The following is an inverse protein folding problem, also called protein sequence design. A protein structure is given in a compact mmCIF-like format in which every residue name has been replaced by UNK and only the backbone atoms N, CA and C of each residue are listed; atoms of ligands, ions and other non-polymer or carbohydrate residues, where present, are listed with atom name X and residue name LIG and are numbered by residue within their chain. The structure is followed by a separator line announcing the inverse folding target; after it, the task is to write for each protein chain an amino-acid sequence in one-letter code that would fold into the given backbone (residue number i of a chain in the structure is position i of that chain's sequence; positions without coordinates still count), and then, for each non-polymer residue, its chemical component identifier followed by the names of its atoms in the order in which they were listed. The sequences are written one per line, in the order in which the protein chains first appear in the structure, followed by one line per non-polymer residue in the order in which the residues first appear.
data_IF_338035412412
#
_entry.id   IF_338035412412
#
_cell.length_a   1.000
_cell.length_b   1.000
_cell.length_c   1.000
_cell.angle_alpha   90.00
_cell.angle_beta   90.00
_cell.angle_gamma   90.00
#
_symmetry.space_group_name_H-M   'P 1'
#
loop_
_entity.id
_entity.type
_entity.pdbx_description
1 polymer ?
#
# COMPACT_ATOMS: atom_id res chain seq x y z
N UNK A 1 28.03 -35.23 -20.59
CA UNK A 1 26.68 -35.71 -20.69
C UNK A 1 25.58 -34.80 -20.88
N UNK A 2 25.46 -33.38 -21.05
CA UNK A 2 24.69 -32.18 -21.28
C UNK A 2 23.98 -32.16 -22.66
N UNK A 3 24.88 -33.02 -23.97
CA UNK A 3 24.69 -33.21 -25.24
C UNK A 3 23.80 -33.86 -25.75
N UNK A 4 22.78 -34.24 -24.67
CA UNK A 4 21.36 -35.30 -25.34
C UNK A 4 20.16 -33.99 -24.82
N UNK A 5 20.29 -32.87 -24.64
CA UNK A 5 18.78 -31.94 -24.72
C UNK A 5 18.98 -30.87 -25.46
N UNK A 6 19.63 -31.32 -26.86
CA UNK A 6 19.57 -30.06 -27.71
C UNK A 6 18.09 -29.14 -27.69
N UNK A 7 16.89 -29.64 -27.71
CA UNK A 7 15.91 -28.68 -27.28
C UNK A 7 15.78 -28.08 -26.33
N UNK A 8 16.53 -28.33 -25.10
CA UNK A 8 16.26 -27.45 -24.01
C UNK A 8 17.52 -26.21 -24.24
N UNK A 9 18.28 -26.65 -24.56
CA UNK A 9 19.37 -25.85 -25.16
C UNK A 9 18.88 -24.89 -25.59
N UNK A 10 17.95 -24.81 -26.70
CA UNK A 10 17.76 -23.88 -27.93
C UNK A 10 16.81 -22.94 -26.80
N UNK A 11 15.70 -24.07 -25.95
CA UNK A 11 15.03 -22.98 -25.33
C UNK A 11 15.41 -22.03 -24.32
N UNK A 12 16.33 -22.14 -23.67
CA UNK A 12 17.51 -21.64 -22.74
C UNK A 12 17.53 -20.27 -23.56
N UNK A 13 18.14 -20.35 -24.66
CA UNK A 13 18.87 -19.47 -25.63
C UNK A 13 17.76 -18.30 -26.04
N UNK A 14 16.27 -19.11 -26.66
CA UNK A 14 15.28 -18.26 -26.57
C UNK A 14 15.07 -17.17 -25.35
N UNK A 15 14.84 -18.06 -24.09
CA UNK A 15 14.81 -17.04 -22.64
C UNK A 15 15.65 -15.95 -22.71
N UNK A 16 17.04 -16.10 -22.85
CA UNK A 16 17.98 -15.53 -22.79
C UNK A 16 17.96 -13.75 -23.14
N UNK A 17 17.66 -14.31 -24.95
CA UNK A 17 16.91 -13.52 -26.16
C UNK A 17 16.13 -12.45 -25.84
N UNK A 18 15.17 -13.19 -24.99
CA UNK A 18 13.71 -12.16 -24.47
C UNK A 18 14.05 -11.63 -23.48
N UNK A 19 14.87 -12.27 -22.24
CA UNK A 19 15.45 -11.16 -21.24
C UNK A 19 16.55 -9.87 -21.71
N UNK A 20 17.32 -10.45 -23.15
CA UNK A 20 18.26 -9.41 -23.23
C UNK A 20 17.25 -7.94 -24.26
N UNK A 21 16.35 -8.73 -25.18
CA UNK A 21 15.18 -7.66 -25.58
C UNK A 21 14.28 -7.20 -24.33
N UNK A 22 13.83 -7.59 -23.31
CA UNK A 22 12.66 -7.27 -22.30
C UNK A 22 13.96 -5.86 -21.58
N UNK A 23 15.20 -6.29 -21.07
CA UNK A 23 16.29 -5.15 -20.66
C UNK A 23 16.82 -4.21 -21.44
N UNK A 24 16.80 -4.38 -22.47
CA UNK A 24 17.33 -3.24 -23.50
C UNK A 24 15.90 -2.10 -23.88
N UNK A 25 14.78 -2.84 -23.35
CA UNK A 25 13.43 -1.35 -23.83
C UNK A 25 13.05 -1.31 -21.91
N UNK A 26 13.48 -1.87 -21.12
CA UNK A 26 13.28 -1.31 -19.80
C UNK A 26 14.47 -0.30 -19.69
N UNK A 27 15.99 -0.66 -20.08
CA UNK A 27 16.76 0.60 -19.81
C UNK A 27 16.31 1.63 -20.86
N UNK A 28 15.91 1.90 -21.94
CA UNK A 28 15.33 2.94 -22.38
C UNK A 28 14.14 4.11 -22.27
N UNK A 29 13.02 2.91 -21.10
CA UNK A 29 11.88 3.30 -21.11
C UNK A 29 12.80 4.03 -19.23
N UNK A 30 13.41 3.60 -19.41
CA UNK A 30 14.00 3.62 -17.50
C UNK A 30 14.97 5.15 -17.61
N UNK A 31 15.44 4.98 -18.65
CA UNK A 31 16.02 6.43 -19.17
C UNK A 31 15.17 7.35 -19.18
N UNK A 32 14.00 7.36 -20.10
CA UNK A 32 13.27 8.59 -20.15
C UNK A 32 12.34 9.00 -19.16
N UNK A 33 11.94 7.95 -18.21
CA UNK A 33 11.30 8.37 -17.14
C UNK A 33 12.35 9.08 -16.08
N UNK A 34 13.98 8.47 -15.81
CA UNK A 34 14.80 9.45 -15.16
C UNK A 34 14.99 10.82 -15.74
N UNK A 35 14.64 11.58 -16.27
CA UNK A 35 14.32 12.87 -17.21
C UNK A 35 13.23 13.63 -16.51
N UNK A 36 12.29 12.50 -16.00
CA UNK A 36 11.21 13.91 -15.22
C UNK A 36 11.29 14.11 -13.75
N UNK A 37 13.07 13.86 -12.99
CA UNK A 37 13.45 14.43 -12.67
C UNK A 37 12.94 14.51 -10.71
N UNK A 38 13.10 14.87 -10.13
CA UNK A 38 12.85 14.51 -8.48
C UNK A 38 12.97 13.96 -7.60
N UNK A 39 13.92 12.57 -8.56
CA UNK A 39 14.58 11.36 -8.00
C UNK A 39 15.64 12.26 -7.07
N UNK A 40 16.32 10.96 -5.61
CA UNK A 40 17.38 11.41 -5.18
C UNK A 40 18.29 10.91 -6.12
N UNK A 41 19.70 11.62 -6.06
CA UNK A 41 20.76 11.71 -7.18
C UNK A 41 20.98 10.22 -6.89
N UNK A 42 22.10 9.75 -6.15
CA UNK A 42 22.56 8.21 -5.37
C UNK A 42 21.77 7.28 -5.97
N UNK A 43 20.36 7.16 -5.63
CA UNK A 43 19.36 5.66 -5.40
C UNK A 43 18.82 6.00 -7.10
N UNK A 44 19.08 7.19 -7.85
CA UNK A 44 18.94 7.08 -9.40
C UNK A 44 19.99 6.54 -9.78
N UNK A 45 21.01 6.97 -9.94
CA UNK A 45 22.23 6.34 -10.13
C UNK A 45 22.68 5.26 -10.32
N UNK A 46 22.38 4.59 -8.82
CA UNK A 46 23.07 3.14 -8.70
C UNK A 46 21.48 2.65 -9.56
N UNK A 47 20.65 3.24 -9.89
CA UNK A 47 19.27 2.70 -10.98
C UNK A 47 19.87 2.23 -12.09
N UNK A 48 19.98 2.89 -12.61
CA UNK A 48 20.27 3.12 -14.26
C UNK A 48 21.29 2.99 -14.20
N UNK A 49 22.83 2.94 -13.63
CA UNK A 49 23.67 2.05 -14.09
C UNK A 49 23.87 0.83 -14.02
N UNK A 50 23.30 0.28 -12.76
CA UNK A 50 22.84 -1.17 -12.89
C UNK A 50 22.12 -1.92 -13.43
N UNK A 51 21.04 -1.00 -13.96
CA UNK A 51 20.57 -1.68 -15.20
C UNK A 51 21.07 -2.06 -16.75
N UNK A 52 22.11 -0.81 -16.88
CA UNK A 52 22.79 -0.92 -17.91
C UNK A 52 24.06 -2.45 -17.79
N UNK A 53 24.69 -1.91 -16.95
CA UNK A 53 25.39 -3.31 -16.64
C UNK A 53 24.68 -4.81 -16.86
N UNK A 54 24.00 -5.31 -16.31
CA UNK A 54 22.41 -6.24 -16.12
C UNK A 54 22.20 -6.72 -17.52
N UNK A 55 22.01 -5.16 -18.56
CA UNK A 55 22.15 -5.37 -19.93
C UNK A 55 23.05 -5.86 -21.13
N UNK A 56 24.77 -5.06 -20.59
CA UNK A 56 25.78 -5.77 -20.80
C UNK A 56 26.00 -7.34 -20.54
N UNK A 57 25.99 -7.68 -19.10
CA UNK A 57 26.46 -8.76 -19.06
C UNK A 57 25.15 -9.98 -19.32
N UNK A 58 23.70 -9.68 -20.07
CA UNK A 58 22.93 -10.71 -20.36
C UNK A 58 22.96 -10.54 -21.63
N UNK A 59 23.62 -9.29 -22.42
CA UNK A 59 24.12 -9.54 -23.90
C UNK A 59 25.32 -10.66 -23.74
N UNK A 60 26.59 -9.99 -23.08
CA UNK A 60 27.49 -11.09 -22.82
C UNK A 60 27.42 -12.92 -22.61
N UNK A 61 26.61 -12.89 -21.99
CA UNK A 61 26.24 -14.20 -21.33
C UNK A 61 25.39 -14.84 -22.45
N UNK A 62 24.40 -14.16 -22.98
CA UNK A 62 24.08 -15.02 -24.42
C UNK A 62 24.90 -15.07 -25.77
N UNK A 63 25.80 -14.11 -25.72
CA UNK A 63 26.70 -14.53 -26.98
C UNK A 63 28.05 -16.10 -27.19
N UNK A 64 28.14 -15.85 -25.17
CA UNK A 64 28.86 -16.57 -24.79
C UNK A 64 27.81 -18.17 -24.83
N UNK A 65 27.04 -18.66 -24.27
CA UNK A 65 25.96 -19.23 -24.72
C UNK A 65 25.69 -19.64 -25.79
N UNK A 66 25.44 -18.86 -26.96
CA UNK A 66 25.20 -19.26 -27.90
C UNK A 66 26.23 -19.27 -28.90
N UNK A 67 27.23 -19.13 -28.71
CA UNK A 67 28.54 -19.71 -29.27
C UNK A 67 29.19 -21.07 -28.71
N UNK A 68 28.28 -21.83 -27.60
CA UNK A 68 29.24 -22.59 -27.05
C UNK A 68 30.75 -22.60 -26.30
N UNK A 69 30.85 -21.24 -26.20
CA UNK A 69 32.11 -21.53 -25.57
C UNK A 69 32.02 -21.74 -24.43
N UNK A 70 33.14 -22.83 -24.32
CA UNK A 70 33.15 -23.67 -22.90
C UNK A 70 33.71 -22.59 -21.64
N UNK A 71 33.51 -22.11 -20.90
CA UNK A 71 33.77 -21.82 -19.21
C UNK A 71 33.41 -22.95 -18.52
N UNK A 72 34.55 -22.81 -17.71
CA UNK A 72 34.63 -23.70 -16.54
C UNK A 72 33.39 -24.03 -15.26
N UNK A 73 32.57 -24.26 -15.01
CA UNK A 73 31.51 -24.79 -14.62
C UNK A 73 31.62 -23.47 -13.17
N UNK A 74 32.49 -23.47 -12.80
CA UNK A 74 33.13 -22.40 -11.27
C UNK A 74 32.88 -20.80 -12.01
N UNK A 75 33.24 -20.67 -13.02
CA UNK A 75 32.98 -19.56 -13.72
C UNK A 75 31.83 -19.32 -14.30
N UNK A 76 30.77 -19.87 -14.46
CA UNK A 76 29.75 -19.78 -15.24
C UNK A 76 28.54 -19.93 -13.71
N UNK A 77 29.04 -20.38 -13.01
CA UNK A 77 27.76 -20.46 -11.62
C UNK A 77 28.15 -19.05 -10.87
N UNK A 78 29.75 -18.33 -11.01
CA UNK A 78 29.97 -17.15 -10.60
C UNK A 78 29.12 -16.10 -11.59
N UNK A 79 29.53 -16.19 -12.74
CA UNK A 79 28.71 -14.77 -13.51
C UNK A 79 27.51 -15.14 -13.43
N UNK A 80 26.84 -16.16 -13.37
CA UNK A 80 25.27 -16.49 -12.93
C UNK A 80 24.62 -15.72 -11.67
N UNK A 81 25.45 -16.23 -10.88
CA UNK A 81 25.41 -15.81 -9.14
C UNK A 81 25.26 -13.84 -9.46
N UNK A 82 26.32 -13.10 -10.11
CA UNK A 82 26.82 -11.85 -10.17
C UNK A 82 25.36 -11.43 -11.11
N UNK A 83 25.03 -11.79 -12.25
CA UNK A 83 23.72 -11.29 -12.85
C UNK A 83 22.72 -11.17 -11.85
N UNK A 84 22.60 -12.08 -11.10
CA UNK A 84 20.91 -12.40 -10.20
C UNK A 84 21.77 -11.29 -9.31
N UNK A 85 22.32 -11.44 -8.13
CA UNK A 85 22.94 -10.45 -7.83
C UNK A 85 22.51 -9.21 -8.14
N UNK A 86 23.12 -8.54 -9.02
CA UNK A 86 22.61 -7.55 -9.94
C UNK A 86 21.22 -7.15 -10.07
N UNK A 87 20.83 -8.14 -10.58
CA UNK A 87 19.35 -8.01 -10.78
C UNK A 87 18.59 -7.69 -9.52
N UNK A 88 18.55 -7.98 -8.29
CA UNK A 88 17.95 -7.91 -7.23
C UNK A 88 18.65 -6.70 -6.82
N UNK A 89 19.61 -6.34 -6.43
CA UNK A 89 20.26 -5.02 -5.97
C UNK A 89 19.46 -4.12 -7.04
N UNK A 90 19.65 -4.06 -8.13
CA UNK A 90 19.28 -2.76 -9.16
C UNK A 90 17.77 -3.00 -8.94
N UNK A 91 17.03 -4.09 -8.66
CA UNK A 91 15.11 -3.96 -8.64
C UNK A 91 14.78 -3.40 -7.36
N UNK A 92 15.81 -3.83 -5.97
CA UNK A 92 15.85 -2.97 -4.72
C UNK A 92 16.19 -1.46 -4.64
N UNK A 93 16.43 -0.49 -5.89
CA UNK A 93 16.92 0.70 -5.80
C UNK A 93 15.99 0.98 -6.45
N UNK A 94 15.11 0.29 -7.63
CA UNK A 94 13.89 0.33 -8.12
C UNK A 94 12.96 0.82 -7.36
N UNK A 95 12.66 -0.18 -6.33
CA UNK A 95 11.52 -0.31 -5.21
C UNK A 95 11.72 1.07 -4.60
N UNK A 96 13.22 1.36 -4.33
CA UNK A 96 13.17 2.63 -2.98
C UNK A 96 12.62 3.95 -4.03
N UNK A 97 13.26 4.14 -5.05
CA UNK A 97 12.79 5.00 -6.21
C UNK A 97 10.97 5.21 -6.37
N UNK A 98 10.37 4.02 -5.92
CA UNK A 98 9.06 4.17 -6.45
C UNK A 98 8.21 4.04 -5.41
N UNK A 99 8.79 3.57 -4.09
CA UNK A 99 7.77 3.05 -3.08
C UNK A 99 8.40 3.81 -1.36
N UNK A 100 9.57 4.28 -1.54
CA UNK A 100 10.24 4.55 -0.68
C UNK A 100 11.32 4.18 -0.08
N UNK A 101 12.31 4.39 0.53
CA UNK A 101 13.73 3.05 1.24
C UNK A 101 12.90 2.28 2.20
N UNK A 102 11.78 2.36 2.91
CA UNK A 102 11.30 1.80 4.20
C UNK A 102 10.30 0.76 3.73
N UNK A 103 10.18 0.74 2.20
CA UNK A 103 8.83 -0.20 1.83
C UNK A 103 9.20 -2.34 2.16
N UNK A 104 10.06 -2.19 2.49
CA UNK A 104 10.14 -3.81 2.69
C UNK A 104 9.77 -3.92 4.12
N UNK A 105 10.31 -2.60 4.95
CA UNK A 105 9.99 -3.11 6.37
C UNK A 105 8.65 -2.60 6.56
N UNK A 106 7.77 -2.06 5.78
CA UNK A 106 6.91 -1.26 6.45
C UNK A 106 6.08 -1.80 7.25
N UNK A 107 5.67 -3.14 6.75
CA UNK A 107 4.78 -4.52 7.12
C UNK A 107 5.59 -5.35 8.38
N UNK A 108 6.79 -5.50 8.18
CA UNK A 108 7.94 -6.01 9.66
C UNK A 108 7.54 -6.30 10.75
N UNK A 109 7.63 -7.16 11.44
CA UNK A 109 7.03 -6.96 12.55
C UNK A 109 8.37 -6.32 13.74
N UNK A 110 7.98 -5.75 14.63
CA UNK A 110 8.78 -4.77 15.49
C UNK A 110 9.92 -4.84 15.91
N UNK A 111 10.59 -6.63 16.21
CA UNK A 111 11.82 -6.58 15.74
C UNK A 111 12.62 -7.03 14.44
N UNK A 112 12.22 -6.80 13.91
CA UNK A 112 13.02 -6.66 12.55
C UNK A 112 13.33 -5.00 12.06
N UNK A 113 11.76 -4.71 12.26
CA UNK A 113 12.00 -2.98 12.32
C UNK A 113 12.94 -1.91 13.25
N UNK A 114 13.15 -2.83 14.74
CA UNK A 114 13.97 -2.03 15.55
C UNK A 114 15.63 -2.27 14.62
N UNK A 115 15.84 -3.87 14.18
CA UNK A 115 17.29 -3.90 14.35
C UNK A 115 17.77 -2.88 12.31
N UNK A 116 16.61 -2.72 11.78
CA UNK A 116 17.16 -1.78 10.40
C UNK A 116 16.76 -0.13 10.96
N UNK A 117 16.58 0.15 12.16
CA UNK A 117 16.28 1.37 12.89
C UNK A 117 15.03 1.96 12.27
N UNK A 118 13.99 1.35 11.97
CA UNK A 118 12.72 2.01 12.06
C UNK A 118 12.24 1.75 13.04
N UNK A 119 11.33 3.28 13.57
CA UNK A 119 10.32 3.20 14.70
C UNK A 119 9.33 1.88 15.29
N UNK A 120 8.87 1.27 15.96
CA UNK A 120 8.18 0.43 16.02
C UNK A 120 6.64 0.77 14.97
N UNK A 121 6.13 -0.18 14.29
CA UNK A 121 4.77 -0.21 13.83
C UNK A 121 3.53 0.27 14.54
N UNK A 122 3.38 1.68 13.88
CA UNK A 122 2.04 1.78 14.80
C UNK A 122 0.59 1.28 14.18
N UNK A 123 1.13 0.63 12.99
CA UNK A 123 0.04 0.01 12.28
C UNK A 123 -0.56 -0.97 13.05
N UNK A 124 0.09 -1.49 14.63
CA UNK A 124 -0.20 -2.67 15.88
C UNK A 124 -1.56 -2.52 16.04
N UNK A 125 -2.06 -1.02 15.67
CA UNK A 125 -3.43 -0.12 16.01
C UNK A 125 -4.25 -1.51 15.28
N UNK A 126 -4.10 -2.34 14.74
CA UNK A 126 -5.21 -3.24 13.73
C UNK A 126 -6.78 -3.47 14.96
N UNK A 127 -6.62 -3.30 15.77
CA UNK A 127 -7.89 -3.88 16.43
C UNK A 127 -8.31 -2.54 16.99
N UNK A 128 -8.44 -0.93 16.31
CA UNK A 128 -9.57 -0.41 16.66
C UNK A 128 -10.93 -0.58 16.55
N UNK A 129 -11.45 -0.92 17.86
CA UNK A 129 -12.92 -1.28 17.82
C UNK A 129 -13.75 -0.01 18.58
N UNK A 130 -12.99 0.91 19.24
CA UNK A 130 -13.56 2.27 19.55
C UNK A 130 -13.28 3.53 19.08
N UNK A 131 -14.11 4.21 18.44
CA UNK A 131 -13.84 5.92 18.30
C UNK A 131 -13.29 6.47 19.45
N UNK A 132 -12.82 6.39 19.87
CA UNK A 132 -12.57 7.04 21.25
C UNK A 132 -11.26 6.83 21.56
N UNK A 133 -10.55 5.39 20.69
CA UNK A 133 -9.62 5.56 20.71
C UNK A 133 -8.60 6.13 19.14
N UNK A 134 -9.44 6.55 18.65
CA UNK A 134 -8.67 6.87 16.85
C UNK A 134 -7.49 8.25 17.61
N UNK A 135 -6.51 7.59 16.75
CA UNK A 135 -5.99 8.76 16.81
C UNK A 135 -5.76 9.60 15.42
N UNK A 136 -6.18 11.22 15.58
CA UNK A 136 -6.52 12.02 14.55
C UNK A 136 -5.23 11.67 13.20
N UNK A 137 -4.33 11.87 13.45
CA UNK A 137 -3.09 11.95 12.66
C UNK A 137 -2.38 10.50 12.23
N UNK A 138 -2.51 9.64 13.43
CA UNK A 138 -1.73 8.31 12.92
C UNK A 138 -2.95 7.47 12.52
N UNK A 139 -3.97 7.28 12.85
CA UNK A 139 -5.03 6.71 12.40
C UNK A 139 -5.84 6.85 10.87
N UNK A 140 -6.21 8.45 11.02
CA UNK A 140 -6.39 8.98 9.96
C UNK A 140 -5.88 9.92 8.96
N UNK A 141 -5.04 10.35 9.04
CA UNK A 141 -4.54 11.26 8.38
C UNK A 141 -3.17 10.75 7.92
N UNK A 142 -2.29 10.46 8.48
CA UNK A 142 -0.84 9.21 7.64
C UNK A 142 -1.45 8.23 6.58
N UNK A 143 -2.51 7.61 7.04
CA UNK A 143 -3.06 6.54 5.95
C UNK A 143 -3.42 6.58 4.66
N UNK A 144 -3.75 8.02 4.65
CA UNK A 144 -4.29 8.89 3.62
C UNK A 144 -2.87 9.31 2.92
N UNK A 145 -2.08 9.81 3.31
CA UNK A 145 -1.26 10.67 3.13
C UNK A 145 -0.21 9.29 2.08
N UNK A 146 -0.23 8.13 2.84
CA UNK A 146 0.66 6.98 2.73
C UNK A 146 0.51 6.35 1.27
N UNK A 147 -1.29 6.20 1.53
CA UNK A 147 -1.48 5.85 -0.14
C UNK A 147 -1.81 6.59 -1.21
N UNK A 148 -1.74 7.94 -0.95
CA UNK A 148 -2.33 8.96 -2.11
C UNK A 148 -0.96 9.93 -2.47
N UNK A 149 -0.35 10.24 -1.41
CA UNK A 149 0.90 11.08 -1.64
C UNK A 149 1.97 10.65 -1.96
N UNK A 150 2.78 9.65 -0.81
CA UNK A 150 3.94 9.39 -0.30
C UNK A 150 4.99 8.52 -1.75
N UNK A 151 3.98 8.05 -2.57
CA UNK A 151 4.39 7.47 -3.93
C UNK A 151 5.29 8.34 -4.21
N UNK A 152 4.65 9.55 -4.40
CA UNK A 152 5.31 11.29 -4.90
C UNK A 152 6.37 11.98 -3.98
N UNK A 153 5.86 12.19 -2.93
CA UNK A 153 6.22 12.56 -1.73
C UNK A 153 7.31 12.18 -0.99
N UNK A 154 8.14 11.40 -1.12
CA UNK A 154 9.15 10.74 -0.22
C UNK A 154 10.61 11.19 -0.57
N UNK A 155 11.38 10.46 0.72
CA UNK A 155 12.90 10.93 0.35
C UNK A 155 13.78 10.67 -0.52
N UNK A 156 13.40 9.36 -1.51
CA UNK A 156 13.58 8.90 -2.60
C UNK A 156 12.96 9.79 -3.84
N UNK A 157 12.12 10.52 -3.85
CA UNK A 157 11.35 10.98 -5.01
C UNK A 157 10.63 12.18 -4.36
N UNK A 158 11.05 13.25 -4.54
CA UNK A 158 10.50 14.74 -3.54
C UNK A 158 10.08 15.43 -4.66
N UNK A 159 8.93 15.21 -5.35
CA UNK A 159 8.52 16.45 -6.09
C UNK A 159 7.90 17.55 -5.56
N UNK A 160 8.63 18.46 -5.88
CA UNK A 160 8.75 20.15 -5.70
C UNK A 160 9.09 20.01 -4.22
N UNK A 161 10.56 19.48 -4.15
CA UNK A 161 11.17 18.99 -3.01
C UNK A 161 10.67 18.85 -1.45
N UNK A 162 8.83 18.39 -1.81
CA UNK A 162 8.00 18.07 -0.39
C UNK A 162 8.04 16.18 -0.15
N UNK A 163 8.35 16.45 1.37
CA UNK A 163 8.28 15.19 1.92
C UNK A 163 6.95 14.93 2.50
N UNK A 164 6.07 14.10 2.47
CA UNK A 164 5.10 13.75 3.50
C UNK A 164 5.12 12.43 3.71
N UNK A 165 6.44 11.90 4.57
CA UNK A 165 6.79 10.56 5.11
C UNK A 165 6.36 11.19 6.53
N UNK A 166 6.84 12.12 7.05
CA UNK A 166 6.34 12.26 8.54
C UNK A 166 5.97 13.60 8.71
N UNK A 167 5.10 14.05 9.97
CA UNK A 167 4.26 15.00 10.40
C UNK A 167 5.39 15.95 10.58
N UNK A 168 6.59 15.79 10.67
CA UNK A 168 7.38 17.01 10.54
C UNK A 168 8.13 17.67 9.62
N UNK A 169 7.71 17.03 8.42
CA UNK A 169 8.23 17.00 6.59
C UNK A 169 7.09 17.36 6.33
N UNK A 170 5.56 17.03 6.61
CA UNK A 170 4.34 17.63 6.02
C UNK A 170 4.34 18.48 6.57
N UNK A 171 4.87 19.28 8.06
CA UNK A 171 4.41 20.56 8.19
C UNK A 171 5.78 21.60 8.01
N UNK A 172 7.00 21.15 7.28
CA UNK A 172 7.79 21.76 7.16
C UNK A 172 7.95 22.50 5.38
N UNK A 173 6.78 21.76 4.50
CA UNK A 173 6.48 22.14 3.67
C UNK A 173 7.54 21.63 2.54
N UNK A 174 7.04 22.22 1.08
CA UNK A 174 8.28 21.86 0.08
C UNK A 174 8.72 23.30 -0.55
N UNK A 175 9.43 22.93 -1.84
CA UNK A 175 9.87 24.24 -2.46
C UNK A 175 8.62 25.63 -2.64
N UNK A 176 7.81 25.57 -2.65
CA UNK A 176 6.68 26.62 -2.81
C UNK A 176 6.31 27.06 -0.83
N UNK A 177 7.14 26.72 -0.09
CA UNK A 177 7.05 27.06 1.54
C UNK A 177 5.94 25.30 1.76
N UNK A 178 5.42 26.70 3.06
CA UNK A 178 4.62 25.29 3.83
C UNK A 178 3.23 25.68 2.85
N UNK A 179 2.55 23.66 3.32
CA UNK A 179 1.77 23.17 2.38
C UNK A 179 0.59 23.31 3.40
N UNK A 180 0.60 23.60 4.45
CA UNK A 180 -0.62 23.31 5.81
C UNK A 180 -0.63 23.80 6.29
N UNK A 181 -1.16 25.80 6.66
CA UNK A 181 -1.63 26.49 7.44
C UNK A 181 -2.74 25.97 8.77
N UNK A 182 -2.00 25.91 9.44
CA UNK A 182 -2.90 25.23 10.99
C UNK A 182 -4.10 25.99 11.10
N UNK A 183 -5.15 25.77 11.05
CA UNK A 183 -6.81 26.05 11.25
C UNK A 183 -7.62 27.05 10.02
N UNK A 184 -6.50 27.19 9.17
CA UNK A 184 -6.59 27.90 7.88
C UNK A 184 -6.74 27.21 6.65
N UNK A 185 -7.75 26.47 6.24
CA UNK A 185 -7.67 25.34 5.32
C UNK A 185 -8.13 26.45 4.03
N UNK A 186 -8.41 27.29 3.86
CA UNK A 186 -8.50 28.57 2.39
C UNK A 186 -6.99 28.85 2.20
N UNK A 187 -5.74 29.20 3.03
CA UNK A 187 -4.55 29.54 2.81
C UNK A 187 -3.26 27.66 2.48
N UNK A 188 -4.35 26.50 2.46
CA UNK A 188 -3.59 25.50 3.06
C UNK A 188 -3.55 25.24 1.04
N UNK A 189 -2.36 25.21 0.70
CA UNK A 189 -1.71 24.41 -0.53
C UNK A 189 -2.37 22.97 -0.90
N UNK A 190 -1.95 22.23 0.09
CA UNK A 190 -2.96 20.78 0.17
C UNK A 190 -3.87 20.73 -0.11
N UNK A 191 -4.87 21.56 0.70
CA UNK A 191 -6.52 21.31 0.34
C UNK A 191 -6.84 22.37 -0.77
N UNK A 192 -6.18 22.97 -1.29
CA UNK A 192 -6.69 23.40 -2.39
C UNK A 192 -6.23 22.76 -3.46
N UNK A 193 -5.37 22.10 -3.47
CA UNK A 193 -5.03 21.04 -4.45
C UNK A 193 -5.18 19.74 -4.58
N UNK A 194 -5.86 19.35 -3.87
CA UNK A 194 -6.98 18.03 -3.90
C UNK A 194 -8.50 18.66 -3.80
N UNK A 195 -8.56 19.34 -3.96
CA UNK A 195 -9.94 20.02 -4.10
C UNK A 195 -10.49 20.89 -5.61
N UNK A 196 -9.00 20.56 -6.37
CA UNK A 196 -9.30 21.38 -7.65
C UNK A 196 -9.72 20.32 -8.85
N UNK A 197 -10.43 20.57 -10.14
CA UNK A 197 -10.65 19.84 -10.75
C UNK A 197 -9.73 18.72 -11.42
N UNK A 198 -10.20 17.44 -11.85
CA UNK A 198 -9.37 16.69 -11.58
C UNK A 198 -8.60 16.74 -13.06
N UNK A 199 -8.86 17.54 -14.32
CA UNK A 199 -8.22 17.91 -15.32
C UNK A 199 -7.39 19.10 -14.66
N UNK A 200 -7.30 19.87 -14.02
CA UNK A 200 -6.26 21.10 -13.18
C UNK A 200 -4.98 20.37 -13.50
N UNK A 201 -4.33 21.49 -14.02
CA UNK A 201 -2.54 21.31 -13.69
C UNK A 201 -1.88 20.96 -12.84
N UNK A 202 -2.52 21.47 -11.45
CA UNK A 202 -2.35 21.86 -10.21
C UNK A 202 -2.96 20.68 -9.48
N UNK A 203 -3.90 19.99 -9.71
CA UNK A 203 -4.85 19.05 -9.02
C UNK A 203 -4.03 17.95 -8.29
N UNK A 204 -3.77 17.31 -7.40
CA UNK A 204 -3.12 16.34 -6.73
C UNK A 204 -4.01 14.94 -6.00
N UNK A 205 -4.25 13.83 -6.04
CA UNK A 205 -2.91 13.39 -7.46
C UNK A 205 -3.06 13.33 -8.39
N UNK A 206 -1.73 13.69 -9.51
CA UNK A 206 -2.23 13.90 -10.40
C UNK A 206 -2.39 12.77 -11.60
N UNK A 207 -2.86 13.25 -12.69
CA UNK A 207 -3.76 12.11 -13.89
C UNK A 207 -2.56 11.05 -13.37
N UNK A 208 -3.69 9.89 -13.63
CA UNK A 208 -2.79 8.52 -13.72
C UNK A 208 -3.19 8.05 -12.43
N UNK A 209 -3.29 8.58 -11.82
CA UNK A 209 -3.63 8.03 -10.16
C UNK A 209 -5.02 8.45 -9.40
N UNK A 210 -5.16 7.55 -8.71
CA UNK A 210 -6.80 7.46 -8.17
C UNK A 210 -6.55 8.75 -7.44
N UNK A 211 -7.96 9.67 -7.32
CA UNK A 211 -8.38 10.76 -6.58
C UNK A 211 -8.34 10.38 -4.92
N UNK A 212 -8.41 11.24 -3.96
CA UNK A 212 -8.79 10.91 -2.64
C UNK A 212 -10.74 10.81 -3.08
N UNK A 213 -11.03 10.33 -1.91
CA UNK A 213 -12.31 10.78 -1.68
C UNK A 213 -13.26 11.00 -1.33
N UNK A 214 -14.59 11.75 -1.04
CA UNK A 214 -15.10 12.74 -0.58
C UNK A 214 -14.66 13.06 0.78
N UNK A 215 -14.77 11.67 1.66
CA UNK A 215 -14.70 11.48 3.20
C UNK A 215 -13.20 11.64 2.88
N UNK A 216 -12.10 11.59 2.28
CA UNK A 216 -10.84 11.71 2.56
C UNK A 216 -10.16 13.18 2.72
N UNK A 217 -10.74 13.91 1.65
CA UNK A 217 -10.86 15.36 1.43
C UNK A 217 -11.19 16.02 2.59
N UNK A 218 -12.74 15.88 3.24
CA UNK A 218 -13.66 16.17 4.57
C UNK A 218 -12.61 16.13 5.54
N UNK A 219 -12.20 14.79 6.14
CA UNK A 219 -11.44 14.68 7.06
C UNK A 219 -9.63 15.40 7.30
N UNK A 220 -9.58 15.30 5.51
CA UNK A 220 -8.37 16.51 5.71
C UNK A 220 -8.47 17.90 6.16
N UNK A 221 -10.00 18.43 5.30
CA UNK A 221 -9.90 19.77 5.40
C UNK A 221 -10.65 20.13 6.77
N UNK A 222 -11.09 18.63 7.96
CA UNK A 222 -11.48 19.26 9.10
C UNK A 222 -10.41 18.68 10.14
N UNK A 223 -9.10 18.15 9.64
CA UNK A 223 -8.22 18.12 10.51
C UNK A 223 -7.11 19.64 10.56
N UNK A 224 -7.16 19.94 9.41
CA UNK A 224 -6.12 21.36 9.20
C UNK A 224 -6.85 22.66 10.19
N UNK A 225 -8.68 22.73 9.95
CA UNK A 225 -9.51 22.74 10.98
C UNK A 225 -9.07 23.15 11.84
N UNK A 226 -8.88 21.72 12.38
CA UNK A 226 -8.46 22.15 13.87
C UNK A 226 -6.96 21.81 14.39
N UNK A 227 -6.19 22.82 14.06
CA UNK A 227 -5.18 23.20 14.00
C UNK A 227 -4.17 21.83 13.63
N UNK A 228 -4.38 21.06 12.27
CA UNK A 228 -3.65 20.37 12.18
C UNK A 228 -2.63 19.27 13.16
N UNK A 229 -3.27 18.94 14.10
CA UNK A 229 -2.65 18.02 15.05
C UNK A 229 -2.03 16.86 14.97
N UNK A 230 -0.47 16.50 15.51
CA UNK A 230 0.29 15.63 15.77
C UNK A 230 0.08 14.47 15.89
N UNK A 231 -1.34 14.12 17.18
CA UNK A 231 -1.31 13.31 17.52
C UNK A 231 -3.21 13.93 18.33
N UNK A 232 -3.85 13.09 19.22
CA UNK A 232 -4.69 13.00 19.88
C UNK A 232 -5.88 12.63 19.39
N UNK A 233 -6.60 11.64 20.84
CA UNK A 233 -8.00 11.17 20.25
C UNK A 233 -8.96 12.13 19.62
N UNK A 234 -9.58 11.39 18.86
CA UNK A 234 -10.67 11.92 18.00
C UNK A 234 -11.70 13.11 18.56
N UNK A 235 -12.32 12.10 19.88
CA UNK A 235 -13.07 12.93 20.56
C UNK A 235 -12.79 14.10 20.96
N UNK A 236 -11.40 14.18 21.36
CA UNK A 236 -10.38 15.52 21.89
C UNK A 236 -10.92 16.28 21.46
N UNK A 237 -11.22 16.59 19.81
CA UNK A 237 -11.10 17.58 19.42
C UNK A 237 -13.03 17.93 18.38
N UNK A 238 -13.69 17.37 19.25
CA UNK A 238 -15.16 17.57 19.09
C UNK A 238 -15.65 17.66 17.83
N UNK A 239 -15.75 16.20 17.41
CA UNK A 239 -15.59 16.13 15.57
C UNK A 239 -17.51 15.93 15.75
N UNK A 240 -17.96 16.75 14.70
CA UNK A 240 -19.91 17.01 14.41
C UNK A 240 -20.01 15.18 14.03
N UNK A 241 -21.09 14.71 13.71
CA UNK A 241 -21.49 13.93 13.26
C UNK A 241 -21.34 13.25 11.95
N UNK A 242 -21.12 13.87 11.24
CA UNK A 242 -20.92 13.60 9.67
C UNK A 242 -19.42 13.64 9.68
N UNK A 243 -18.35 13.91 10.53
CA UNK A 243 -16.94 13.29 10.61
C UNK A 243 -16.80 12.22 11.34
N UNK A 244 -17.54 12.12 12.39
CA UNK A 244 -17.89 10.48 13.45
C UNK A 244 -18.12 9.35 12.23
N UNK A 245 -19.28 9.73 11.47
CA UNK A 245 -19.90 8.68 10.26
C UNK A 245 -18.69 8.22 9.37
N UNK A 246 -18.10 9.13 8.67
CA UNK A 246 -16.49 9.24 8.17
C UNK A 246 -15.78 8.17 9.07
N UNK A 247 -15.52 8.33 9.35
CA UNK A 247 -14.43 8.10 10.33
C UNK A 247 -14.96 6.51 10.91
N UNK A 248 -16.12 6.47 11.20
CA UNK A 248 -16.08 4.85 11.36
C UNK A 248 -16.38 3.77 9.78
N UNK A 249 -16.70 5.04 8.51
CA UNK A 249 -17.29 4.21 7.35
C UNK A 249 -15.53 3.55 7.11
N UNK A 250 -14.79 4.60 6.97
CA UNK A 250 -13.41 5.16 6.67
C UNK A 250 -12.22 3.23 7.89
N UNK A 251 -12.67 3.51 8.74
CA UNK A 251 -12.07 2.19 9.91
C UNK A 251 -13.04 1.16 10.15
N UNK A 252 -14.33 0.59 9.16
CA UNK A 252 -14.47 -0.54 9.13
C UNK A 252 -15.20 -0.28 10.96
N UNK A 253 -15.59 0.63 11.70
CA UNK A 253 -16.26 0.72 13.09
C UNK A 253 -17.83 0.65 12.81
N UNK A 254 -18.27 0.77 12.11
CA UNK A 254 -19.86 0.37 11.84
C UNK A 254 -19.84 -1.21 11.68
N UNK A 255 -19.65 -1.51 11.33
CA UNK A 255 -19.64 -3.10 10.75
C UNK A 255 -19.52 -3.49 12.04
N UNK A 256 -18.73 -3.56 13.08
CA UNK A 256 -18.83 -4.09 14.90
C UNK A 256 -19.81 -2.74 15.90
N UNK A 257 -20.52 -1.87 15.36
CA UNK A 257 -21.41 -1.29 16.80
C UNK A 257 -22.01 -2.45 16.85
N UNK A 258 -23.11 -3.02 16.18
CA UNK A 258 -24.25 -3.97 15.84
C UNK A 258 -23.58 -4.69 17.49
N UNK A 259 -22.22 -5.63 16.60
CA UNK A 259 -21.83 -6.80 17.63
C UNK A 259 -21.74 -6.37 19.27
N UNK A 260 -21.70 -4.78 19.42
CA UNK A 260 -21.41 -4.22 20.86
C UNK A 260 -22.84 -4.66 21.72
N UNK A 261 -23.59 -3.79 21.21
CA UNK A 261 -24.88 -3.95 21.71
C UNK A 261 -24.94 -5.22 22.59
N UNK A 262 -25.08 -5.22 23.81
CA UNK A 262 -26.02 -6.24 24.74
C UNK A 262 -27.29 -6.49 24.41
N UNK A 263 -27.01 -7.43 23.76
CA UNK A 263 -28.75 -8.40 23.30
C UNK A 263 -28.90 -9.00 24.36
N UNK A 264 -30.02 -9.78 24.61
CA UNK A 264 -30.79 -10.66 25.60
C UNK A 264 -30.10 -12.18 24.98
N UNK A 265 -30.20 -12.70 25.48
CA UNK A 265 -29.64 -14.08 24.99
C UNK A 265 -30.59 -15.25 23.77
N UNK A 266 -30.66 -15.47 23.23
CA UNK A 266 -31.99 -15.77 22.25
C UNK A 266 -32.77 -17.23 23.03
N UNK A 267 -33.88 -17.33 22.57
CA UNK A 267 -34.85 -18.35 23.39
C UNK A 267 -34.24 -19.54 22.90
N UNK A 268 -34.44 -20.56 23.28
CA UNK A 268 -33.81 -22.32 22.44
C UNK A 268 -34.36 -22.15 21.20
N UNK A 269 -36.01 -21.73 21.51
CA UNK A 269 -36.99 -22.06 20.84
C UNK A 269 -36.65 -21.96 19.43
N UNK A 270 -36.07 -20.16 19.19
CA UNK A 270 -36.02 -19.18 18.01
C UNK A 270 -34.68 -20.13 17.82
N UNK A 271 -33.49 -20.64 18.15
CA UNK A 271 -32.17 -21.29 17.39
C UNK A 271 -33.27 -22.37 17.36
N UNK A 272 -33.94 -23.34 17.46
CA UNK A 272 -34.55 -24.99 16.93
C UNK A 272 -35.65 -24.54 16.04
N UNK A 273 -35.81 -23.34 15.92
CA UNK A 273 -37.15 -23.13 14.65
C UNK A 273 -36.09 -22.46 13.46
N UNK A 274 -35.05 -21.90 13.67
CA UNK A 274 -33.95 -21.78 12.21
C UNK A 274 -33.45 -22.85 12.18
N UNK A 275 -33.07 -23.46 12.60
CA UNK A 275 -32.10 -25.19 12.33
C UNK A 275 -33.22 -25.92 11.67
N UNK A 276 -34.31 -26.12 12.49
CA UNK A 276 -35.34 -26.60 11.58
C UNK A 276 -36.04 -26.54 10.20
N UNK A 277 -36.11 -24.71 9.97
CA UNK A 277 -35.90 -24.42 8.66
C UNK A 277 -34.51 -24.35 7.84
N UNK A 278 -33.61 -25.05 8.42
CA UNK A 278 -32.83 -25.51 7.22
C UNK A 278 -31.72 -24.25 7.73
N UNK A 279 -31.85 -23.38 8.49
CA UNK A 279 -30.20 -22.71 8.63
C UNK A 279 -29.50 -23.26 9.40
N UNK A 280 -28.05 -23.02 9.14
CA UNK A 280 -26.89 -23.67 10.19
C UNK A 280 -27.16 -22.29 11.15
N UNK A 281 -26.75 -22.42 12.41
CA UNK A 281 -26.81 -20.97 13.41
C UNK A 281 -25.42 -21.31 14.05
N UNK A 282 -24.87 -20.37 14.19
CA UNK A 282 -23.70 -20.24 14.68
C UNK A 282 -23.86 -19.26 16.15
N UNK A 283 -22.74 -19.47 16.80
CA UNK A 283 -22.76 -18.00 17.71
C UNK A 283 -21.42 -17.01 17.16
N UNK A 284 -21.34 -16.18 17.25
CA UNK A 284 -20.30 -15.50 16.78
C UNK A 284 -19.48 -14.57 17.16
N UNK A 285 -20.15 -14.45 18.49
CA UNK A 285 -19.72 -13.73 19.96
C UNK A 285 -20.05 -14.49 20.96
N UNK A 286 -19.09 -14.92 21.84
CA UNK A 286 -19.83 -15.59 23.21
C UNK A 286 -20.60 -15.10 24.49
N UNK A 287 -20.08 -13.60 24.11
CA UNK A 287 -20.19 -12.63 24.87
C UNK A 287 -21.54 -11.59 25.12
N UNK A 288 -21.91 -11.58 23.40
CA UNK A 288 -23.00 -10.73 23.39
C UNK A 288 -24.09 -10.94 22.66
N UNK A 289 -24.48 -12.65 22.38
CA UNK A 289 -25.31 -13.47 21.79
C UNK A 289 -25.70 -13.30 20.54
N UNK A 290 -24.80 -12.44 19.71
CA UNK A 290 -24.73 -12.24 17.83
C UNK A 290 -25.41 -13.87 17.61
N UNK A 291 -26.03 -14.30 16.74
CA UNK A 291 -25.88 -15.46 15.94
C UNK A 291 -26.05 -14.71 14.52
N UNK A 292 -25.12 -16.10 13.69
CA UNK A 292 -25.31 -16.09 12.46
C UNK A 292 -26.05 -17.11 11.70
N UNK A 293 -27.15 -16.93 11.00
CA UNK A 293 -28.28 -17.92 10.47
C UNK A 293 -27.37 -18.10 8.85
N UNK A 294 -26.92 -19.41 8.68
CA UNK A 294 -26.52 -19.50 7.33
C UNK A 294 -27.23 -20.75 6.17
N UNK A 295 -27.86 -20.12 5.44
CA UNK A 295 -28.85 -20.80 4.79
C UNK A 295 -27.90 -21.92 3.57
N UNK A 296 -26.59 -21.58 2.94
CA UNK A 296 -25.49 -21.66 1.96
C UNK A 296 -25.51 -23.35 1.79
N UNK A 297 -25.96 -24.03 2.66
CA UNK A 297 -25.55 -25.19 2.94
C UNK A 297 -27.20 -26.29 2.83
N UNK A 298 -28.20 -25.56 2.84
CA UNK A 298 -29.87 -26.20 3.51
C UNK A 298 -29.71 -26.93 1.91
N UNK A 299 -30.18 -28.41 2.50
CA UNK A 299 -31.02 -29.02 1.37
C UNK A 299 -32.40 -29.14 0.81
N UNK A 300 -32.32 -27.78 1.89
CA UNK A 300 -33.90 -26.85 1.87
C UNK A 300 -34.35 -26.21 0.27
N UNK A 301 -35.26 -25.64 -0.07
CA UNK A 301 -35.47 -24.63 -0.38
C UNK A 301 -35.66 -23.63 0.57
N UNK A 302 -35.25 -22.28 0.18
CA UNK A 302 -35.88 -20.93 0.80
C UNK A 302 -37.17 -20.51 0.36
N UNK A 303 -37.82 -20.84 1.44
CA UNK A 303 -39.29 -20.14 1.41
C UNK A 303 -39.82 -18.80 1.95
N UNK A 304 -40.69 -18.37 1.83
CA UNK A 304 -41.03 -16.74 2.17
C UNK A 304 -41.21 -16.88 3.89
N UNK A 305 -41.62 -18.23 4.61
CA UNK A 305 -41.85 -18.73 5.37
C UNK A 305 -40.25 -18.59 6.66
N UNK A 306 -39.76 -19.44 5.78
CA UNK A 306 -37.92 -19.25 6.29
C UNK A 306 -37.29 -18.15 6.70
N UNK A 307 -38.03 -17.04 5.63
CA UNK A 307 -37.14 -15.54 6.19
C UNK A 307 -38.51 -15.13 7.18
N UNK A 308 -39.12 -15.26 7.38
CA UNK A 308 -40.21 -14.38 8.31
C UNK A 308 -40.51 -15.08 9.69
N UNK A 309 -39.00 -16.06 9.85
CA UNK A 309 -38.54 -16.60 11.06
C UNK A 309 -37.47 -16.25 11.41
N UNK A 310 -36.41 -15.06 10.64
CA UNK A 310 -35.71 -14.42 10.86
C UNK A 310 -36.05 -13.28 11.58
#
# INVERSE_FOLDING_TARGET
KWKKFKPIQNFIHYIWLLGVISTFFAVILGYFLSLSGDYNEDTIFWHKWGGVAILILSIVYYFISKRQISIPFQGNTTLLSGIAFMIFYTGHMGGNLTHGSTYLFEYAPNPIRKLVGLPNNSMSRKNLTLIDSVDVYLDLISPIMDKRCISCHNLEKKKGDLNLTSFSSLMKGGESGKIIIPGDISSSDLFRRITLPTNHKDFMPTEGKQPLTDDQVALIGWWIKKNAPSSGYLTAFNPNKEIIDNVNRQLGLDDFNFLRQKVQPPKKEIIDSLSNSGFIVNVLMKENYFLEANFSLSEKELTNNSIETL
#
